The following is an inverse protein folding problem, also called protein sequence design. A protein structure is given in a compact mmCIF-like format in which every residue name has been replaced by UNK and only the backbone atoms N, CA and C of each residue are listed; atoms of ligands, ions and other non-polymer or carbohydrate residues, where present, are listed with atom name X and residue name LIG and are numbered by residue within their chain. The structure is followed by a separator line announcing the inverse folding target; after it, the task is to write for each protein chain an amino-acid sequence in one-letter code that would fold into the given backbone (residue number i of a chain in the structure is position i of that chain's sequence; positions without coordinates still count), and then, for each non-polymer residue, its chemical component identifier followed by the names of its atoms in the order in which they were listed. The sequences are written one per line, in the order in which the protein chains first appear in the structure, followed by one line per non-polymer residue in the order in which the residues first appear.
data_IF_224950751391
#
_entry.id   IF_224950751391
#
_cell.length_a   1.000
_cell.length_b   1.000
_cell.length_c   1.000
_cell.angle_alpha   90.00
_cell.angle_beta   90.00
_cell.angle_gamma   90.00
#
_symmetry.space_group_name_H-M   'P 1'
#
loop_
_entity.id
_entity.type
_entity.pdbx_description
1 polymer ?
#
# COMPACT_ATOMS: atom_id res chain seq x y z
N UNK A 1 -40.26 11.36 -7.45
CA UNK A 1 -39.89 11.07 -5.85
C UNK A 1 -39.24 9.49 -6.30
N UNK A 2 -38.69 9.19 -5.08
CA UNK A 2 -37.64 8.27 -5.07
C UNK A 2 -38.70 6.79 -4.58
N UNK A 3 -39.72 6.70 -5.41
CA UNK A 3 -40.54 5.44 -6.17
C UNK A 3 -40.13 4.63 -5.69
N UNK A 4 -38.49 4.60 -6.06
CA UNK A 4 -37.69 3.18 -5.95
C UNK A 4 -37.07 2.79 -4.53
N UNK A 5 -36.83 1.83 -4.08
CA UNK A 5 -36.63 1.49 -2.54
C UNK A 5 -35.12 1.80 -2.87
N UNK A 6 -34.11 1.64 -3.94
CA UNK A 6 -33.00 1.90 -3.63
C UNK A 6 -32.64 3.28 -3.95
N UNK A 7 -33.75 4.30 -4.46
CA UNK A 7 -33.58 6.17 -4.06
C UNK A 7 -34.41 6.67 -2.94
N UNK A 8 -34.85 5.88 -2.38
CA UNK A 8 -36.05 5.83 -1.56
C UNK A 8 -35.22 7.03 -0.02
N UNK A 9 -35.33 8.37 0.24
CA UNK A 9 -34.92 9.08 0.93
C UNK A 9 -33.35 9.35 0.64
N UNK A 10 -32.81 9.45 -0.56
CA UNK A 10 -31.33 9.75 -0.67
C UNK A 10 -31.67 10.90 -1.76
N UNK A 11 -30.87 12.25 -1.57
CA UNK A 11 -31.16 13.36 -1.95
C UNK A 11 -29.89 14.00 -1.82
N UNK A 12 -29.00 14.74 -2.66
CA UNK A 12 -28.32 15.25 -1.91
C UNK A 12 -28.41 17.28 -1.95
N UNK A 13 -29.27 17.54 -2.92
CA UNK A 13 -30.71 18.53 -2.49
C UNK A 13 -31.83 18.56 -3.24
N UNK A 14 -33.07 18.96 -2.62
CA UNK A 14 -34.14 19.21 -3.40
C UNK A 14 -34.41 20.54 -4.23
N UNK A 15 -34.95 20.77 -5.29
CA UNK A 15 -35.37 21.41 -6.48
C UNK A 15 -36.35 22.64 -5.65
N UNK A 16 -37.00 23.60 -6.16
CA UNK A 16 -38.46 24.09 -5.22
C UNK A 16 -39.69 23.18 -6.23
N UNK A 17 -39.04 22.26 -6.64
CA UNK A 17 -40.79 21.69 -7.34
C UNK A 17 -41.04 20.25 -6.58
N UNK A 18 -39.78 19.92 -5.91
CA UNK A 18 -39.68 18.86 -4.74
C UNK A 18 -39.12 17.96 -5.47
N UNK A 19 -38.23 18.01 -6.29
CA UNK A 19 -37.20 16.88 -7.22
C UNK A 19 -36.30 16.59 -6.46
N UNK A 20 -35.82 15.23 -5.56
CA UNK A 20 -34.39 15.12 -5.33
C UNK A 20 -33.49 14.59 -6.05
N UNK A 21 -32.31 16.08 -6.22
CA UNK A 21 -31.46 15.78 -7.04
C UNK A 21 -29.77 14.92 -6.55
N UNK A 22 -29.16 14.36 -7.70
CA UNK A 22 -27.76 13.62 -6.92
C UNK A 22 -26.85 14.49 -7.52
N UNK A 23 -25.51 14.25 -7.19
CA UNK A 23 -24.39 14.85 -7.36
C UNK A 23 -23.43 13.58 -7.72
N UNK A 24 -23.33 13.03 -9.02
CA UNK A 24 -22.79 11.98 -9.32
C UNK A 24 -21.74 12.08 -10.67
N UNK A 25 -21.56 10.90 -10.50
CA UNK A 25 -20.30 10.90 -11.52
C UNK A 25 -20.79 10.03 -12.78
N UNK A 26 -21.27 10.82 -13.71
CA UNK A 26 -22.25 10.28 -15.09
C UNK A 26 -20.93 9.44 -15.76
N UNK A 27 -21.30 7.87 -16.42
CA UNK A 27 -20.92 7.60 -17.75
C UNK A 27 -21.36 8.14 -19.29
N UNK A 28 -20.64 8.73 -19.64
CA UNK A 28 -21.08 8.99 -21.11
C UNK A 28 -21.09 8.27 -22.11
N UNK A 29 -20.25 7.15 -22.22
CA UNK A 29 -20.23 6.01 -23.19
C UNK A 29 -21.54 5.69 -23.61
N UNK A 30 -22.25 4.45 -24.22
CA UNK A 30 -23.15 4.28 -24.86
C UNK A 30 -24.56 4.26 -23.20
N UNK A 31 -25.87 4.58 -24.09
CA UNK A 31 -27.03 4.93 -22.68
C UNK A 31 -28.28 4.17 -23.49
N UNK A 32 -28.79 3.96 -22.64
CA UNK A 32 -30.36 2.99 -22.53
C UNK A 32 -30.80 4.42 -24.04
N UNK A 33 -31.99 3.70 -24.46
CA UNK A 33 -32.80 4.74 -25.18
C UNK A 33 -34.29 4.20 -25.15
N UNK A 34 -34.37 2.98 -24.80
CA UNK A 34 -36.03 2.36 -24.53
C UNK A 34 -36.07 1.23 -23.08
N UNK A 35 -36.77 1.69 -22.42
CA UNK A 35 -36.94 0.82 -21.07
C UNK A 35 -37.40 -0.77 -21.57
N UNK A 36 -36.60 -1.52 -21.01
CA UNK A 36 -36.96 -3.17 -20.93
C UNK A 36 -38.15 -3.12 -20.37
N UNK A 37 -39.36 -4.18 -20.63
CA UNK A 37 -40.16 -4.83 -20.43
C UNK A 37 -40.68 -4.93 -18.71
N UNK A 38 -40.84 -4.22 -17.92
CA UNK A 38 -41.10 -4.68 -16.32
C UNK A 38 -40.18 -3.48 -15.58
N UNK A 39 -39.26 -2.31 -15.95
CA UNK A 39 -38.89 -1.80 -15.76
C UNK A 39 -39.26 -0.05 -15.77
N UNK A 40 -39.04 0.56 -14.66
CA UNK A 40 -39.78 2.25 -14.25
C UNK A 40 -38.40 2.84 -14.70
N UNK A 41 -38.64 4.53 -15.28
CA UNK A 41 -37.33 5.35 -15.09
C UNK A 41 -37.61 5.43 -13.63
N UNK A 42 -36.01 5.40 -13.32
CA UNK A 42 -35.81 6.00 -11.91
C UNK A 42 -35.09 7.55 -11.63
N UNK A 43 -34.40 7.48 -12.28
CA UNK A 43 -33.47 8.74 -12.64
C UNK A 43 -33.44 9.38 -13.83
N UNK A 44 -33.30 10.66 -14.05
CA UNK A 44 -32.69 11.23 -15.23
C UNK A 44 -32.15 12.44 -15.41
N UNK A 45 -31.16 12.66 -16.74
CA UNK A 45 -30.94 14.10 -16.43
C UNK A 45 -31.04 14.22 -18.24
N UNK A 46 -30.86 15.98 -18.07
CA UNK A 46 -30.94 16.49 -19.81
C UNK A 46 -30.00 15.58 -20.89
N UNK A 47 -29.46 15.59 -20.60
CA UNK A 47 -28.66 14.69 -21.72
C UNK A 47 -28.47 12.65 -21.54
N UNK A 48 -29.32 12.44 -20.58
CA UNK A 48 -29.16 10.98 -20.48
C UNK A 48 -30.97 11.17 -19.58
N UNK A 49 -31.44 11.02 -20.78
CA UNK A 49 -33.45 10.27 -19.92
C UNK A 49 -33.34 9.23 -19.25
N UNK A 50 -33.09 8.03 -19.79
CA UNK A 50 -33.11 6.82 -18.81
C UNK A 50 -31.53 6.81 -17.87
N UNK A 51 -30.83 7.68 -16.91
CA UNK A 51 -29.79 7.75 -16.29
C UNK A 51 -29.93 6.11 -14.46
N UNK A 52 -31.32 6.27 -14.71
CA UNK A 52 -31.48 4.60 -13.66
C UNK A 52 -32.38 4.25 -14.13
N UNK A 53 -33.04 3.18 -13.90
CA UNK A 53 -33.99 2.30 -13.85
C UNK A 53 -34.35 1.24 -12.89
N UNK A 54 -35.40 0.95 -12.83
CA UNK A 54 -35.43 0.26 -11.69
C UNK A 54 -37.17 -0.86 -11.79
N UNK A 55 -36.91 -2.22 -11.60
CA UNK A 55 -37.70 -2.85 -11.70
C UNK A 55 -37.93 -3.72 -10.40
N UNK A 56 -38.99 -3.31 -9.48
CA UNK A 56 -39.29 -3.58 -8.30
C UNK A 56 -39.90 -4.80 -7.96
N UNK A 57 -40.12 -5.28 -9.10
CA UNK A 57 -41.07 -6.43 -8.51
C UNK A 57 -39.61 -7.82 -8.41
N UNK A 58 -38.71 -7.54 -9.74
CA UNK A 58 -37.65 -9.05 -9.68
C UNK A 58 -36.18 -8.12 -8.78
N UNK A 59 -36.46 -6.93 -8.45
CA UNK A 59 -35.58 -6.15 -7.12
C UNK A 59 -34.15 -5.90 -8.98
N UNK A 60 -34.56 -5.67 -9.48
CA UNK A 60 -33.59 -5.24 -10.65
C UNK A 60 -33.34 -3.97 -10.34
N UNK A 61 -32.08 -3.41 -10.67
CA UNK A 61 -31.50 -1.53 -10.39
C UNK A 61 -30.54 -1.53 -11.39
N UNK A 62 -30.66 -0.54 -12.84
CA UNK A 62 -29.52 0.07 -13.40
C UNK A 62 -29.27 1.40 -12.92
N UNK A 63 -27.64 1.77 -12.94
CA UNK A 63 -27.10 3.38 -12.85
C UNK A 63 -26.65 3.24 -14.07
N UNK A 64 -26.32 4.56 -14.85
CA UNK A 64 -25.49 4.90 -16.01
C UNK A 64 -24.64 5.90 -15.21
N UNK A 65 -24.22 5.84 -13.65
CA UNK A 65 -23.12 6.27 -13.10
C UNK A 65 -22.38 5.88 -12.24
N UNK A 66 -21.41 6.08 -11.36
CA UNK A 66 -20.79 5.47 -10.98
C UNK A 66 -20.79 5.57 -9.22
N UNK A 67 -21.86 4.94 -8.23
CA UNK A 67 -21.77 4.90 -6.56
C UNK A 67 -20.77 4.76 -5.98
N UNK A 68 -19.47 4.02 -6.86
CA UNK A 68 -18.75 3.61 -6.33
C UNK A 68 -17.45 4.60 -5.69
N UNK A 69 -17.47 5.56 -6.90
CA UNK A 69 -16.75 6.72 -6.72
C UNK A 69 -16.91 7.64 -5.68
N UNK A 70 -15.86 8.66 -4.78
CA UNK A 70 -16.40 9.53 -4.12
C UNK A 70 -17.06 10.99 -4.76
N UNK A 71 -16.85 10.98 -6.18
CA UNK A 71 -17.19 12.04 -6.78
C UNK A 71 -18.99 11.75 -6.72
N UNK A 72 -19.50 10.93 -6.48
CA UNK A 72 -20.76 10.27 -6.29
C UNK A 72 -21.63 10.62 -4.70
N UNK A 73 -21.93 11.77 -4.18
CA UNK A 73 -21.99 12.14 -3.17
C UNK A 73 -22.74 11.32 -2.27
N UNK A 74 -23.60 10.72 -2.62
CA UNK A 74 -24.41 9.38 -2.06
C UNK A 74 -24.49 8.37 -2.62
N UNK A 75 -23.36 7.80 -3.16
CA UNK A 75 -22.84 6.95 -3.53
C UNK A 75 -23.09 5.67 -2.42
N UNK A 76 -21.71 6.52 -1.76
CA UNK A 76 -21.88 4.97 -0.78
C UNK A 76 -23.30 4.35 -0.17
N UNK A 77 -24.08 5.34 0.16
CA UNK A 77 -25.77 5.52 0.66
C UNK A 77 -26.68 4.65 -0.30
N UNK A 78 -26.01 4.30 -1.98
CA UNK A 78 -26.66 3.90 -2.73
C UNK A 78 -26.37 2.50 -2.66
N UNK A 79 -24.99 2.38 -2.17
CA UNK A 79 -24.94 0.73 -2.14
C UNK A 79 -24.92 -0.13 -0.86
N UNK A 80 -24.92 0.32 0.52
CA UNK A 80 -25.99 0.41 1.53
C UNK A 80 -27.02 0.20 1.09
N UNK A 81 -27.89 0.88 0.77
CA UNK A 81 -29.34 0.56 0.43
C UNK A 81 -29.26 -1.01 -0.11
N UNK A 82 -28.54 -1.31 -1.39
CA UNK A 82 -28.42 -2.12 -2.56
C UNK A 82 -28.17 -3.38 -1.44
N UNK A 83 -27.22 -2.91 -0.96
CA UNK A 83 -27.03 -4.15 0.12
C UNK A 83 -27.01 -4.85 0.99
N UNK A 84 -27.63 -3.61 1.97
CA UNK A 84 -27.90 -4.35 3.38
C UNK A 84 -29.33 -4.32 3.35
N UNK A 85 -29.99 -3.35 2.53
CA UNK A 85 -31.59 -3.56 2.11
C UNK A 85 -32.48 -4.14 1.44
N UNK A 86 -31.81 -4.05 0.54
CA UNK A 86 -32.39 -4.89 -0.71
C UNK A 86 -32.04 -6.64 -1.07
N UNK A 87 -30.98 -6.18 -0.89
CA UNK A 87 -29.86 -8.05 -0.69
C UNK A 87 -30.48 -8.33 0.19
N UNK A 88 -31.07 -7.53 1.39
CA UNK A 88 -31.08 -8.19 2.98
C UNK A 88 -29.59 -8.87 3.36
N UNK A 89 -28.48 -8.46 3.26
CA UNK A 89 -27.45 -8.89 3.59
C UNK A 89 -26.83 -8.86 5.12
N UNK A 90 -26.58 -9.25 5.39
CA UNK A 90 -26.03 -8.55 7.37
C UNK A 90 -24.64 -8.15 7.08
N UNK A 91 -24.18 -6.93 8.00
CA UNK A 91 -22.85 -6.97 7.84
C UNK A 91 -21.78 -7.01 8.91
N UNK A 92 -21.77 -8.68 8.91
CA UNK A 92 -21.39 -9.54 9.30
C UNK A 92 -19.73 -9.93 8.97
N UNK A 93 -19.78 -9.33 8.02
CA UNK A 93 -18.19 -8.88 7.45
C UNK A 93 -16.89 -7.85 8.80
N UNK A 94 -16.71 -8.48 9.96
CA UNK A 94 -15.61 -7.26 10.85
C UNK A 94 -14.53 -8.88 11.25
N UNK A 95 -13.61 -7.53 10.53
CA UNK A 95 -12.05 -8.38 10.83
C UNK A 95 -11.96 -8.69 12.24
N UNK A 96 -12.44 -8.43 13.01
CA UNK A 96 -12.35 -8.68 14.50
C UNK A 96 -12.10 -10.39 14.66
N UNK A 97 -13.70 -10.36 14.11
CA UNK A 97 -14.56 -11.89 14.16
C UNK A 97 -13.82 -13.05 13.25
N UNK A 98 -13.12 -12.25 12.01
CA UNK A 98 -12.35 -13.08 11.24
C UNK A 98 -11.20 -13.69 11.41
N UNK A 99 -10.39 -13.07 12.50
CA UNK A 99 -9.38 -13.42 13.36
C UNK A 99 -9.30 -15.14 13.75
N UNK A 100 -10.39 -15.84 14.24
CA UNK A 100 -10.61 -16.36 14.67
C UNK A 100 -11.01 -17.73 13.64
N UNK A 101 -11.39 -17.18 12.27
CA UNK A 101 -11.58 -18.21 11.83
C UNK A 101 -9.80 -18.52 10.40
N UNK A 102 -10.02 -17.39 10.48
CA UNK A 102 -8.19 -17.44 9.89
C UNK A 102 -7.63 -18.10 10.51
N UNK A 103 -7.02 -18.16 11.95
CA UNK A 103 -6.14 -18.85 12.59
C UNK A 103 -6.60 -19.94 12.87
N UNK A 104 -7.42 -20.75 12.62
CA UNK A 104 -8.49 -21.79 12.82
C UNK A 104 -8.13 -22.76 11.61
N UNK A 105 -8.40 -21.38 10.20
CA UNK A 105 -7.96 -22.80 8.98
C UNK A 105 -6.09 -22.94 8.92
N UNK A 106 -5.65 -21.82 9.62
CA UNK A 106 -4.20 -22.07 9.46
C UNK A 106 -3.72 -22.97 9.92
N UNK A 107 -4.18 -23.30 10.76
CA UNK A 107 -4.21 -24.69 12.08
C UNK A 107 -4.09 -25.81 11.21
N UNK A 108 -5.26 -25.79 10.60
CA UNK A 108 -5.84 -27.26 10.08
C UNK A 108 -5.16 -27.18 8.37
N UNK A 109 -4.60 -26.45 8.42
CA UNK A 109 -3.98 -26.38 6.89
C UNK A 109 -2.30 -26.82 7.22
N UNK A 110 -1.78 -26.16 7.78
CA UNK A 110 0.05 -26.10 8.48
C UNK A 110 -0.18 -27.64 9.68
N UNK A 111 -1.10 -27.64 10.13
CA UNK A 111 -1.09 -28.94 11.13
C UNK A 111 0.33 -28.74 12.02
N UNK A 112 1.48 -29.75 11.93
CA UNK A 112 2.86 -29.49 12.66
C UNK A 112 3.77 -29.65 11.84
N UNK A 113 3.36 -28.87 10.63
CA UNK A 113 4.23 -28.28 9.59
C UNK A 113 4.94 -27.05 9.80
N UNK A 114 6.27 -26.76 9.47
CA UNK A 114 7.07 -25.69 9.65
C UNK A 114 6.56 -24.74 8.31
N UNK A 115 6.96 -23.74 9.09
CA UNK A 115 6.40 -21.90 7.99
C UNK A 115 7.49 -21.38 7.94
N UNK A 116 8.08 -21.03 6.86
CA UNK A 116 9.09 -19.93 6.59
C UNK A 116 8.22 -18.69 6.14
N UNK A 117 8.53 -17.82 6.60
CA UNK A 117 7.74 -16.43 5.71
C UNK A 117 8.97 -15.19 5.92
N UNK A 118 8.72 -14.56 4.20
CA UNK A 118 9.62 -13.15 4.10
C UNK A 118 9.17 -11.97 5.03
N UNK A 119 9.85 -11.83 5.90
CA UNK A 119 9.36 -10.03 6.30
C UNK A 119 9.99 -9.19 5.47
N UNK A 120 9.56 -7.86 4.90
CA UNK A 120 9.86 -7.02 4.18
C UNK A 120 9.64 -5.82 5.29
N UNK A 121 9.14 -5.97 6.31
CA UNK A 121 9.14 -4.49 6.78
C UNK A 121 7.55 -3.71 6.28
N UNK A 122 6.75 -4.38 5.43
CA UNK A 122 5.80 -3.70 4.74
C UNK A 122 4.69 -4.45 5.85
N UNK A 123 3.48 -3.67 5.64
CA UNK A 123 2.38 -3.87 6.59
C UNK A 123 1.75 -5.41 5.89
N UNK A 124 1.71 -5.99 4.70
CA UNK A 124 1.07 -7.25 4.43
C UNK A 124 1.63 -8.53 4.70
N UNK A 125 3.14 -8.38 4.74
CA UNK A 125 4.30 -9.35 5.28
C UNK A 125 3.86 -9.37 6.90
N UNK A 126 4.04 -8.52 8.12
CA UNK A 126 3.81 -7.93 8.82
C UNK A 126 2.48 -8.61 9.89
N UNK A 127 1.17 -8.40 8.58
CA UNK A 127 -0.03 -8.64 8.97
C UNK A 127 -0.24 -10.06 9.41
N UNK A 128 0.44 -10.79 8.01
CA UNK A 128 0.42 -12.14 7.80
C UNK A 128 1.18 -12.98 8.83
N UNK A 129 2.60 -12.39 9.28
CA UNK A 129 3.55 -12.91 10.20
C UNK A 129 2.50 -13.01 11.68
N UNK A 130 1.84 -11.88 12.14
CA UNK A 130 1.59 -11.76 13.28
C UNK A 130 0.17 -12.74 13.15
N UNK A 131 -0.58 -12.97 12.37
CA UNK A 131 -1.55 -13.86 12.03
C UNK A 131 -1.19 -15.31 12.13
N UNK A 132 -0.01 -15.72 11.26
CA UNK A 132 0.42 -17.05 11.52
C UNK A 132 1.32 -17.18 13.06
N UNK A 133 1.60 -16.45 13.23
CA UNK A 133 2.47 -16.20 14.80
C UNK A 133 1.28 -16.97 15.64
N UNK A 134 0.45 -15.94 15.41
CA UNK A 134 -1.14 -16.28 16.48
C UNK A 134 -1.40 -17.52 16.61
N UNK A 135 -1.53 -18.22 15.06
CA UNK A 135 -2.02 -19.79 14.92
C UNK A 135 -0.98 -20.81 15.32
N UNK A 136 0.17 -20.47 14.98
CA UNK A 136 1.22 -21.81 15.13
C UNK A 136 2.28 -21.48 15.88
N UNK A 137 2.46 -20.11 16.26
CA UNK A 137 3.43 -20.06 17.62
C UNK A 137 4.99 -19.91 16.85
N UNK A 138 5.72 -20.95 17.66
CA UNK A 138 6.88 -21.62 17.10
C UNK A 138 7.57 -22.23 15.86
N UNK A 139 6.63 -22.85 15.06
CA UNK A 139 6.62 -23.35 13.88
C UNK A 139 6.83 -22.27 12.59
N UNK A 140 6.57 -20.79 12.95
CA UNK A 140 7.05 -19.81 12.38
C UNK A 140 8.38 -19.31 12.61
N UNK A 141 9.25 -19.50 11.39
CA UNK A 141 10.32 -18.37 10.92
C UNK A 141 10.29 -17.65 10.14
N UNK A 142 10.33 -16.34 10.45
CA UNK A 142 10.45 -15.42 9.83
C UNK A 142 11.93 -15.05 9.09
N UNK A 143 12.28 -14.61 7.99
CA UNK A 143 13.65 -14.16 7.54
C UNK A 143 13.39 -12.56 6.89
N UNK A 144 14.11 -11.76 7.44
CA UNK A 144 14.47 -10.19 7.05
C UNK A 144 15.56 -10.03 6.24
N UNK A 145 15.29 -9.79 5.16
CA UNK A 145 16.66 -9.17 4.55
C UNK A 145 17.19 -8.02 4.44
N UNK A 146 17.61 -7.31 5.15
CA UNK A 146 18.38 -5.54 5.25
C UNK A 146 19.05 -6.14 4.03
N UNK A 147 19.08 -5.13 3.25
CA UNK A 147 19.59 -4.79 1.39
C UNK A 147 20.13 -3.64 1.93
N UNK A 148 20.30 -2.75 3.28
CA UNK A 148 20.58 -1.80 3.08
C UNK A 148 20.23 -1.03 2.62
N UNK A 149 18.80 -1.08 1.79
CA UNK A 149 17.84 0.53 1.09
C UNK A 149 16.99 0.73 2.02
N UNK A 150 17.01 0.17 3.40
CA UNK A 150 15.95 1.09 3.86
C UNK A 150 15.70 1.82 4.63
N UNK A 151 14.55 2.64 5.36
CA UNK A 151 14.69 3.79 5.98
C UNK A 151 15.50 4.16 7.30
N UNK A 152 15.61 4.99 7.92
CA UNK A 152 16.12 5.23 8.99
C UNK A 152 15.67 4.11 9.82
N UNK A 153 16.67 2.89 10.82
CA UNK A 153 16.59 2.36 11.54
C UNK A 153 15.43 1.25 11.62
N UNK A 154 15.56 1.46 10.17
CA UNK A 154 13.96 0.24 9.70
C UNK A 154 14.30 -0.77 10.20
N UNK A 155 15.04 -1.85 9.87
CA UNK A 155 15.65 -3.03 10.54
C UNK A 155 15.04 -3.51 12.26
N UNK A 156 15.68 -2.58 12.82
CA UNK A 156 16.08 -1.99 14.28
C UNK A 156 14.48 -2.29 14.96
N UNK A 157 13.53 -1.59 14.44
CA UNK A 157 12.29 -1.58 14.48
C UNK A 157 11.24 -3.11 14.29
N UNK A 158 11.56 -3.09 13.10
CA UNK A 158 11.17 -4.82 12.70
C UNK A 158 11.66 -5.72 13.85
N UNK A 159 12.83 -5.78 14.33
CA UNK A 159 13.31 -6.68 15.32
C UNK A 159 12.32 -6.62 16.58
N UNK A 160 12.96 -5.24 16.90
CA UNK A 160 12.24 -5.16 18.19
C UNK A 160 10.57 -5.44 18.68
N UNK A 161 9.94 -5.46 17.16
CA UNK A 161 8.64 -5.50 17.00
C UNK A 161 8.36 -6.91 16.82
N UNK A 162 8.89 -7.23 16.18
CA UNK A 162 8.95 -9.37 16.14
C UNK A 162 9.43 -9.78 17.20
N UNK A 163 10.39 -9.65 17.38
CA UNK A 163 11.49 -10.61 18.41
C UNK A 163 11.08 -10.55 19.73
N UNK A 164 11.21 -8.56 20.64
CA UNK A 164 11.06 -8.19 21.12
C UNK A 164 9.52 -7.99 21.96
N UNK A 165 8.24 -8.23 20.98
CA UNK A 165 7.25 -7.48 21.62
C UNK A 165 6.26 -8.84 21.31
N UNK A 166 7.01 -9.72 20.14
CA UNK A 166 5.71 -11.16 19.48
C UNK A 166 6.06 -11.61 20.19
N UNK A 167 7.90 -12.09 20.43
CA UNK A 167 8.25 -13.00 20.36
C UNK A 167 8.79 -14.20 19.13
N UNK A 168 8.73 -13.38 18.19
CA UNK A 168 8.44 -14.61 16.87
C UNK A 168 10.04 -14.64 16.78
N UNK A 169 10.26 -15.88 16.06
CA UNK A 169 11.57 -16.19 15.53
C UNK A 169 12.13 -15.33 14.04
N UNK A 170 12.82 -14.90 14.47
CA UNK A 170 13.00 -13.74 13.15
C UNK A 170 14.54 -13.82 12.75
N UNK A 171 14.97 -14.61 11.91
CA UNK A 171 16.37 -14.63 11.14
C UNK A 171 17.14 -13.34 10.49
N UNK A 172 17.34 -12.14 10.49
CA UNK A 172 18.13 -10.68 10.51
C UNK A 172 19.34 -11.35 9.39
N UNK A 173 19.19 -11.16 8.43
CA UNK A 173 20.11 -11.24 7.37
C UNK A 173 20.76 -9.96 6.84
N UNK A 174 21.77 -9.41 7.29
CA UNK A 174 22.08 -8.31 6.40
C UNK A 174 23.43 -8.73 5.48
N UNK A 175 22.57 -8.04 3.94
CA UNK A 175 22.97 -8.37 2.51
C UNK A 175 23.41 -6.77 2.15
N UNK A 176 23.57 -5.58 3.04
CA UNK A 176 23.91 -4.58 2.72
C UNK A 176 25.03 -4.29 1.58
N UNK A 177 26.15 -4.72 2.06
CA UNK A 177 27.34 -4.51 1.67
C UNK A 177 26.81 -5.65 -0.15
N UNK A 178 26.68 -6.64 0.01
CA UNK A 178 26.26 -7.26 -1.36
C UNK A 178 25.20 -6.67 -2.21
N UNK A 179 24.10 -5.85 -2.01
CA UNK A 179 23.03 -5.35 -2.55
C UNK A 179 24.35 -3.99 -3.26
N UNK A 180 24.88 -3.08 -2.28
CA UNK A 180 25.33 -1.70 -2.49
C UNK A 180 26.67 -2.27 -3.20
N UNK A 181 27.36 -3.00 -3.33
CA UNK A 181 28.37 -3.40 -4.18
C UNK A 181 27.96 -4.57 -5.44
N UNK A 182 26.61 -5.29 -5.69
CA UNK A 182 25.97 -5.08 -7.09
C UNK A 182 25.44 -3.96 -7.80
N UNK A 183 25.04 -2.68 -7.02
CA UNK A 183 24.76 -1.41 -7.80
C UNK A 183 25.54 -0.41 -7.64
N UNK A 184 26.82 -0.92 -7.57
CA UNK A 184 27.95 0.32 -8.23
C UNK A 184 27.98 0.41 -9.45
N UNK A 185 28.19 1.58 -9.58
CA UNK A 185 28.23 1.60 -11.45
C UNK A 185 26.63 1.84 -12.26
N UNK A 186 25.96 1.43 -11.27
CA UNK A 186 24.09 1.21 -12.23
C UNK A 186 23.67 2.62 -12.03
N UNK A 187 23.24 3.18 -13.01
CA UNK A 187 21.97 4.25 -13.30
C UNK A 187 21.03 4.06 -13.65
N UNK A 188 21.03 3.20 -14.75
CA UNK A 188 19.56 3.19 -15.09
C UNK A 188 18.29 2.41 -14.29
N UNK A 189 17.09 2.70 -13.91
CA UNK A 189 16.16 2.28 -13.03
C UNK A 189 16.23 0.68 -13.07
N UNK A 190 15.60 0.47 -13.99
CA UNK A 190 14.91 -1.09 -14.78
C UNK A 190 15.96 -1.93 -14.33
N UNK A 191 17.41 -1.67 -14.55
CA UNK A 191 18.05 -2.25 -14.38
C UNK A 191 18.54 -2.47 -12.54
N UNK A 192 18.51 -1.30 -11.84
CA UNK A 192 18.30 -1.44 -10.38
C UNK A 192 17.57 -2.52 -10.08
N UNK A 193 16.05 -2.41 -10.31
CA UNK A 193 15.29 -3.04 -9.78
C UNK A 193 15.36 -4.14 -10.27
N UNK A 194 15.55 -4.87 -11.11
CA UNK A 194 16.29 -6.09 -11.37
C UNK A 194 17.06 -6.58 -10.68
N UNK A 195 18.62 -6.10 -10.54
CA UNK A 195 19.28 -6.25 -9.15
C UNK A 195 19.42 -6.38 -7.50
N UNK A 196 17.79 -5.09 -7.38
CA UNK A 196 17.68 -5.71 -6.27
C UNK A 196 16.69 -6.54 -5.80
N UNK A 197 15.89 -6.96 -6.79
CA UNK A 197 14.72 -7.77 -7.14
C UNK A 197 15.37 -9.26 -7.15
N UNK A 198 16.32 -9.72 -7.95
CA UNK A 198 17.10 -10.81 -7.80
C UNK A 198 17.90 -11.12 -7.12
N UNK A 199 18.78 -10.06 -6.73
CA UNK A 199 19.84 -10.40 -5.35
C UNK A 199 18.67 -10.72 -3.62
N UNK A 200 17.23 -10.23 -3.53
CA UNK A 200 16.82 -10.17 -2.53
C UNK A 200 16.31 -12.28 -2.70
N UNK A 201 15.55 -12.59 -3.98
CA UNK A 201 15.55 -13.57 -3.95
C UNK A 201 16.49 -14.38 -3.76
N UNK A 202 17.39 -14.30 -4.28
CA UNK A 202 18.85 -15.11 -3.90
C UNK A 202 19.41 -15.66 -2.30
N UNK A 203 19.12 -14.09 -2.25
CA UNK A 203 19.31 -14.22 -0.80
C UNK A 203 18.44 -14.61 0.31
N UNK A 204 17.02 -14.86 -0.48
CA UNK A 204 15.96 -15.44 0.40
C UNK A 204 15.79 -17.06 0.37
N UNK A 205 16.26 -17.19 -0.85
CA UNK A 205 16.58 -18.67 -0.80
C UNK A 205 17.88 -19.16 -0.05
N UNK A 206 18.80 -18.66 -0.26
CA UNK A 206 19.65 -19.38 0.77
C UNK A 206 19.64 -19.10 2.19
N UNK A 207 18.90 -18.95 2.47
CA UNK A 207 18.08 -19.07 3.90
C UNK A 207 16.68 -19.94 3.77
N UNK A 208 16.22 -19.69 3.05
CA UNK A 208 15.22 -21.03 2.81
C UNK A 208 15.37 -22.46 2.64
N UNK A 209 16.66 -22.61 2.60
CA UNK A 209 16.91 -24.02 1.97
C UNK A 209 17.93 -24.23 3.11
N UNK A 210 18.17 -23.15 4.00
CA UNK A 210 19.06 -23.85 5.37
C UNK A 210 17.55 -24.38 6.81
N UNK A 211 16.80 -23.70 6.37
CA UNK A 211 15.69 -23.70 7.29
C UNK A 211 14.21 -24.87 6.59
N UNK A 212 14.70 -25.72 5.38
CA UNK A 212 14.22 -26.40 4.40
C UNK A 212 14.88 -27.74 4.40
N UNK A 213 16.11 -27.90 5.07
CA UNK A 213 17.60 -28.68 5.57
C UNK A 213 17.17 -29.56 6.48
N UNK A 214 16.42 -28.76 7.83
CA UNK A 214 16.49 -28.79 9.15
C UNK A 214 17.93 -29.06 9.83
N UNK A 215 18.14 -29.02 11.24
CA UNK A 215 18.97 -29.25 11.71
C UNK A 215 18.92 -30.77 12.82
N UNK A 216 19.75 -30.65 13.95
CA UNK A 216 19.40 -31.98 14.81
C UNK A 216 18.59 -31.55 15.38
N UNK A 217 17.41 -30.48 15.57
CA UNK A 217 16.71 -30.01 16.57
C UNK A 217 14.91 -29.64 15.62
N UNK A 218 15.24 -29.56 14.31
CA UNK A 218 14.55 -29.02 13.10
C UNK A 218 13.55 -30.26 12.10
N UNK A 219 12.20 -30.22 12.30
CA UNK A 219 11.74 -30.92 11.18
C UNK A 219 11.58 -30.71 9.28
N UNK A 220 12.54 -29.45 9.67
CA UNK A 220 12.53 -28.88 7.83
C UNK A 220 11.30 -28.16 7.40
N UNK A 221 11.23 -26.56 6.76
CA UNK A 221 9.95 -26.23 6.39
C UNK A 221 9.43 -27.01 5.53
N UNK A 222 8.22 -26.79 5.29
CA UNK A 222 7.02 -27.06 4.20
C UNK A 222 6.34 -26.32 3.43
N UNK A 223 6.28 -25.21 4.20
CA UNK A 223 5.32 -24.00 3.77
C UNK A 223 6.40 -22.90 4.01
N UNK A 224 5.93 -22.23 2.49
CA UNK A 224 6.20 -20.56 2.51
C UNK A 224 5.41 -19.77 2.71
N UNK A 225 4.95 -18.77 3.58
CA UNK A 225 4.15 -18.03 3.78
C UNK A 225 4.20 -16.59 2.80
N UNK A 226 3.18 -16.15 2.44
CA UNK A 226 3.20 -14.47 1.72
C UNK A 226 2.02 -13.78 2.21
N UNK A 227 2.30 -12.39 2.20
CA UNK A 227 1.33 -11.56 2.37
C UNK A 227 0.16 -11.31 1.22
N UNK A 228 0.15 -12.13 0.35
CA UNK A 228 -0.89 -11.73 -0.74
C UNK A 228 -1.88 -11.54 -0.37
N UNK A 229 -2.64 -10.39 -1.24
CA UNK A 229 -3.86 -9.65 -0.83
C UNK A 229 -4.68 -9.59 -1.57
N UNK A 230 -6.18 -9.37 -1.38
CA UNK A 230 -7.09 -9.87 -2.79
C UNK A 230 -7.04 -8.98 -4.12
N UNK A 231 -5.95 -7.88 -4.37
CA UNK A 231 -5.93 -7.50 -5.25
C UNK A 231 -5.11 -7.75 -6.46
N UNK A 232 -4.15 -8.79 -5.48
CA UNK A 232 -3.02 -9.37 -6.07
C UNK A 232 -3.92 -10.56 -7.01
N UNK A 233 -4.55 -11.64 -6.41
CA UNK A 233 -5.38 -12.45 -6.54
C UNK A 233 -6.43 -12.06 -7.84
N UNK A 234 -6.71 -10.65 -8.20
CA UNK A 234 -7.33 -9.98 -9.18
C UNK A 234 -6.64 -9.91 -10.34
N UNK A 235 -5.49 -9.12 -10.18
CA UNK A 235 -4.59 -9.29 -11.13
C UNK A 235 -4.14 -10.23 -11.64
N UNK A 236 -3.59 -11.17 -10.93
CA UNK A 236 -2.92 -12.51 -11.54
C UNK A 236 -4.26 -13.40 -12.46
N UNK A 237 -5.55 -13.30 -11.61
CA UNK A 237 -6.58 -14.50 -11.71
C UNK A 237 -7.12 -13.46 -13.70
N UNK A 238 -6.96 -12.10 -13.71
CA UNK A 238 -6.99 -12.04 -15.58
C UNK A 238 -6.11 -11.75 -15.85
N UNK A 239 -4.90 -12.30 -15.57
CA UNK A 239 -3.37 -12.47 -16.71
C UNK A 239 -3.51 -13.90 -17.46
N UNK A 240 -4.88 -14.28 -17.43
CA UNK A 240 -4.78 -15.61 -19.00
C UNK A 240 -4.78 -14.90 -20.08
N UNK A 241 -4.49 -13.33 -20.44
CA UNK A 241 -4.09 -12.24 -21.48
C UNK A 241 -2.66 -12.22 -20.94
N UNK A 242 -1.44 -12.85 -22.13
CA UNK A 242 -0.17 -12.68 -22.33
C UNK A 242 0.86 -11.12 -21.39
N UNK A 243 -0.15 -10.74 -21.44
CA UNK A 243 0.55 -8.74 -21.15
C UNK A 243 0.47 -8.53 -19.73
N UNK A 244 0.20 -8.97 -18.83
CA UNK A 244 -0.16 -8.86 -17.39
C UNK A 244 1.48 -9.51 -16.50
N UNK A 245 1.55 -10.76 -17.23
CA UNK A 245 2.46 -11.54 -16.83
C UNK A 245 4.39 -10.96 -16.82
N UNK A 246 4.43 -10.21 -17.56
CA UNK A 246 5.75 -8.95 -17.41
C UNK A 246 5.73 -8.16 -16.54
N UNK A 247 4.39 -7.74 -15.94
CA UNK A 247 4.51 -6.30 -15.04
C UNK A 247 4.82 -6.44 -13.68
N UNK A 248 4.76 -8.43 -13.16
CA UNK A 248 4.63 -8.34 -11.43
C UNK A 248 5.65 -9.25 -11.14
N UNK A 249 6.92 -9.86 -11.96
CA UNK A 249 7.43 -10.35 -11.65
C UNK A 249 8.18 -9.99 -10.49
N UNK A 250 8.12 -8.91 -9.79
CA UNK A 250 8.88 -7.99 -9.31
C UNK A 250 8.37 -7.72 -7.68
N UNK A 251 7.30 -8.18 -7.59
CA UNK A 251 6.44 -8.16 -6.11
C UNK A 251 5.83 -9.55 -5.73
N UNK A 252 5.58 -10.03 -6.38
CA UNK A 252 4.97 -11.38 -5.61
C UNK A 252 6.50 -12.53 -6.17
N UNK A 253 6.31 -13.36 -5.46
CA UNK A 253 7.68 -14.20 -5.26
C UNK A 253 6.92 -15.75 -6.17
N UNK A 254 6.23 -15.61 -6.66
CA UNK A 254 5.44 -16.29 -7.70
C UNK A 254 5.90 -17.57 -8.55
N UNK A 255 7.33 -17.55 -8.27
CA UNK A 255 7.92 -18.94 -9.12
C UNK A 255 8.46 -19.79 -7.84
N UNK A 256 8.84 -18.57 -6.45
CA UNK A 256 9.99 -19.20 -5.72
C UNK A 256 8.98 -20.56 -4.74
N UNK A 257 8.23 -20.35 -4.56
CA UNK A 257 7.30 -21.84 -4.10
C UNK A 257 7.76 -22.97 -4.77
N UNK A 258 7.28 -23.22 -5.61
CA UNK A 258 7.84 -24.31 -6.73
C UNK A 258 9.37 -24.59 -6.76
N UNK A 259 10.54 -23.28 -7.08
CA UNK A 259 11.91 -23.81 -7.18
C UNK A 259 12.07 -24.45 -5.33
N UNK A 260 11.57 -24.03 -4.80
CA UNK A 260 11.97 -24.03 -3.47
C UNK A 260 11.33 -25.67 -2.84
N UNK A 261 10.32 -25.88 -3.54
CA UNK A 261 9.97 -27.15 -3.68
C UNK A 261 9.05 -27.03 -2.10
N UNK A 262 8.32 -25.72 -1.86
CA UNK A 262 7.55 -25.48 -0.50
C UNK A 262 5.97 -25.48 -0.95
N UNK A 263 4.91 -25.88 -0.21
CA UNK A 263 3.62 -25.72 -0.18
C UNK A 263 3.41 -23.78 0.03
N UNK A 264 2.41 -23.42 -0.56
CA UNK A 264 1.75 -21.89 -0.32
C UNK A 264 1.39 -21.85 0.83
N UNK A 265 1.26 -20.85 1.57
CA UNK A 265 0.55 -20.37 2.72
C UNK A 265 0.05 -18.86 2.50
N UNK A 266 -1.25 -18.22 2.24
CA UNK A 266 -1.84 -17.07 1.62
C UNK A 266 -2.90 -16.77 2.60
N UNK A 267 -2.32 -16.89 3.38
CA UNK A 267 -3.49 -16.30 4.84
C UNK A 267 -4.52 -14.72 4.51
N UNK A 268 -4.20 -13.43 3.54
CA UNK A 268 -4.76 -12.65 3.28
C UNK A 268 -5.40 -12.38 2.12
N UNK A 269 -5.13 -13.62 1.43
CA UNK A 269 -5.59 -13.87 -0.18
C UNK A 269 -7.29 -13.25 -0.42
N UNK A 270 -8.10 -12.80 0.78
CA UNK A 270 -9.33 -12.61 0.31
C UNK A 270 -9.50 -10.84 1.45
N UNK A 271 -8.59 -10.53 1.51
CA UNK A 271 -8.69 -9.59 2.52
C UNK A 271 -8.18 -7.92 1.22
N UNK A 272 -8.47 -7.04 1.13
CA UNK A 272 -8.23 -5.78 0.41
C UNK A 272 -7.15 -4.83 2.07
N UNK A 273 -6.55 -3.98 1.24
CA UNK A 273 -5.69 -3.45 2.02
C UNK A 273 -5.88 -2.36 2.89
N UNK A 274 -6.95 -2.10 3.36
CA UNK A 274 -7.56 -1.28 4.52
C UNK A 274 -8.17 -2.29 5.53
N UNK A 275 -8.76 -3.52 5.10
CA UNK A 275 -8.70 -4.38 5.96
C UNK A 275 -7.98 -5.05 6.36
N UNK A 276 -6.36 -5.13 5.90
CA UNK A 276 -5.30 -5.96 6.09
C UNK A 276 -5.15 -4.64 7.59
N UNK A 277 -5.24 -4.02 7.27
CA UNK A 277 -4.57 -2.62 8.39
C UNK A 277 -5.56 -3.03 9.54
N UNK A 278 -6.73 -2.82 9.22
CA UNK A 278 -7.74 -2.83 10.64
C UNK A 278 -7.75 -4.39 11.45
N UNK A 279 -7.46 -5.41 10.09
CA UNK A 279 -6.78 -6.83 10.86
C UNK A 279 -5.39 -6.59 11.97
N UNK A 280 -4.65 -6.38 11.25
CA UNK A 280 -3.24 -5.78 11.68
C UNK A 280 -3.09 -5.08 13.38
N UNK A 281 -4.11 -4.30 13.43
CA UNK A 281 -4.24 -3.03 14.84
C UNK A 281 -5.29 -4.50 15.71
N UNK A 282 -6.45 -5.33 15.13
CA UNK A 282 -6.86 -6.02 15.59
C UNK A 282 -6.01 -7.42 16.14
N UNK A 283 -5.30 -7.34 15.65
CA UNK A 283 -4.31 -8.62 16.48
C UNK A 283 -2.81 -8.13 17.49
N UNK A 284 -3.19 -6.75 17.18
CA UNK A 284 -1.86 -5.78 18.64
C UNK A 284 -0.89 -5.36 17.96
N UNK A 285 -0.90 -5.01 16.42
CA UNK A 285 0.33 -4.33 15.80
C UNK A 285 -0.27 -3.00 16.10
N UNK A 286 1.08 -2.34 16.76
CA UNK A 286 1.03 -1.00 16.65
C UNK A 286 0.71 -0.12 15.35
N UNK A 287 -0.59 0.81 15.51
CA UNK A 287 -1.30 1.61 14.43
C UNK A 287 0.28 2.00 13.63
N UNK A 288 1.13 3.03 13.95
CA UNK A 288 2.13 3.65 13.51
C UNK A 288 3.05 2.76 12.84
N UNK A 289 2.95 1.33 13.00
CA UNK A 289 3.36 0.69 12.09
C UNK A 289 2.32 0.06 10.86
N UNK A 290 1.23 -0.03 10.82
CA UNK A 290 0.19 -0.87 10.57
C UNK A 290 -0.38 0.42 9.44
N UNK A 291 -0.41 1.56 9.93
CA UNK A 291 -1.20 2.76 9.05
C UNK A 291 0.42 3.49 8.80
N UNK A 292 1.45 2.97 8.13
CA UNK A 292 3.03 3.37 7.56
C UNK A 292 2.49 3.40 6.07
N UNK A 293 2.67 4.49 5.41
CA UNK A 293 2.76 4.84 3.88
C UNK A 293 3.36 3.80 3.18
N UNK A 294 2.92 3.34 1.87
CA UNK A 294 3.78 2.18 1.29
C UNK A 294 5.08 2.25 0.83
N UNK A 295 6.25 1.43 1.19
CA UNK A 295 7.72 1.51 0.81
C UNK A 295 7.44 0.61 -0.61
N UNK A 296 8.30 0.94 -1.30
CA UNK A 296 8.70 0.13 -2.63
C UNK A 296 9.73 -0.73 -2.40
N UNK A 297 9.74 -1.92 -3.34
CA UNK A 297 10.29 -3.67 -2.79
C UNK A 297 11.87 -2.99 -2.85
N UNK A 298 12.10 -1.96 -4.05
CA UNK A 298 13.38 -1.68 -4.01
C UNK A 298 14.15 -0.57 -2.75
N UNK A 299 13.53 -0.43 -2.19
CA UNK A 299 13.47 0.60 -1.54
C UNK A 299 14.01 1.99 -1.33
N UNK A 300 15.31 2.81 -1.25
CA UNK A 300 15.89 3.35 -1.40
C UNK A 300 16.42 3.93 -2.94
N UNK A 301 16.45 2.43 -3.56
CA UNK A 301 17.03 1.97 -4.62
C UNK A 301 16.38 3.36 -5.82
N UNK A 302 15.26 3.21 -5.78
CA UNK A 302 14.62 4.06 -6.66
C UNK A 302 14.12 5.21 -6.08
N UNK A 303 14.58 5.92 -4.74
CA UNK A 303 14.33 6.98 -4.47
C UNK A 303 16.08 7.87 -4.52
N UNK A 304 17.27 7.34 -4.97
CA UNK A 304 18.17 7.48 -4.94
C UNK A 304 18.63 7.61 -7.03
N UNK A 305 18.44 8.68 -7.07
CA UNK A 305 18.77 8.90 -8.97
C UNK A 305 19.81 8.45 -9.19
N UNK A 306 19.96 7.76 -10.07
CA UNK A 306 21.01 7.49 -10.86
C UNK A 306 21.59 6.49 -9.72
N UNK A 307 23.02 6.51 -10.06
CA UNK A 307 23.97 5.12 -8.80
C UNK A 307 23.70 5.28 -7.32
N UNK A 308 23.92 4.01 -7.27
CA UNK A 308 23.03 4.13 -5.93
C UNK A 308 24.73 3.80 -4.86
N UNK A 309 24.95 4.40 -3.92
CA UNK A 309 25.92 4.66 -2.94
C UNK A 309 25.54 4.59 -1.27
N UNK A 310 25.95 4.08 -0.60
CA UNK A 310 25.96 3.93 1.16
C UNK A 310 25.79 5.53 1.37
N UNK A 311 26.94 6.28 1.02
CA UNK A 311 26.84 7.92 1.36
C UNK A 311 25.43 8.18 0.88
N UNK A 312 24.88 7.91 -0.31
CA UNK A 312 23.65 8.37 -0.79
C UNK A 312 22.64 8.26 -0.09
N UNK A 313 22.19 6.70 0.08
CA UNK A 313 21.38 6.31 1.54
C UNK A 313 21.87 7.10 2.58
N UNK A 314 22.84 6.77 3.19
CA UNK A 314 22.86 7.25 4.85
C UNK A 314 22.49 8.96 4.62
N UNK A 315 22.86 9.99 3.69
CA UNK A 315 21.95 11.01 3.81
C UNK A 315 20.75 11.39 3.37
N UNK A 316 19.82 10.78 2.60
CA UNK A 316 18.57 10.37 1.97
C UNK A 316 17.78 9.66 3.54
N UNK A 317 18.22 9.09 4.38
CA UNK A 317 17.62 7.76 5.19
C UNK A 317 17.42 9.17 6.64
N UNK A 318 18.53 10.35 6.67
CA UNK A 318 18.21 11.68 7.61
C UNK A 318 17.62 12.01 7.15
N UNK A 319 17.52 12.94 6.02
CA UNK A 319 16.38 14.06 5.40
C UNK A 319 15.32 13.37 5.01
N UNK A 320 14.41 11.76 4.95
CA UNK A 320 13.36 11.44 5.18
C UNK A 320 13.21 11.05 6.53
N UNK A 321 13.92 10.62 7.43
CA UNK A 321 13.48 10.90 8.71
C UNK A 321 12.96 12.16 9.45
N UNK A 322 13.66 13.19 9.04
CA UNK A 322 13.41 14.62 9.55
C UNK A 322 11.70 14.85 8.73
N UNK A 323 11.28 14.62 7.34
CA UNK A 323 10.64 15.18 6.78
C UNK A 323 9.25 14.44 7.28
N UNK A 324 9.17 12.93 7.41
CA UNK A 324 8.36 12.16 8.27
C UNK A 324 8.11 12.35 9.37
N UNK A 325 9.15 13.07 10.76
CA UNK A 325 8.85 13.58 11.73
C UNK A 325 7.94 14.62 11.71
N UNK A 326 8.42 15.44 10.88
CA UNK A 326 7.48 16.77 10.60
C UNK A 326 6.26 16.39 9.73
N UNK A 327 5.44 15.94 9.14
CA UNK A 327 4.80 15.18 9.09
C UNK A 327 3.82 15.01 10.07
N UNK A 328 4.35 13.97 10.67
CA UNK A 328 3.90 13.21 12.40
C UNK A 328 3.17 14.57 12.84
N UNK A 329 4.14 15.42 12.66
CA UNK A 329 4.24 16.52 14.54
C UNK A 329 2.78 17.66 14.01
N UNK A 330 2.44 17.98 12.53
CA UNK A 330 2.27 18.83 12.28
C UNK A 330 0.98 18.38 11.75
N UNK A 331 -0.27 18.75 12.01
CA UNK A 331 -1.97 18.58 12.48
C UNK A 331 -2.65 19.74 11.43
N UNK A 332 -3.14 19.29 10.72
CA UNK A 332 -4.64 20.31 10.09
C UNK A 332 -5.74 20.85 11.03
N UNK A 333 -5.33 22.17 11.26
CA UNK A 333 -6.65 22.41 11.59
C UNK A 333 -8.35 22.36 11.24
N UNK A 334 -8.36 22.00 9.96
CA UNK A 334 -9.51 21.64 9.41
C UNK A 334 -9.93 20.34 9.86
N UNK A 335 -8.77 19.02 9.67
CA UNK A 335 -9.49 17.42 9.86
C UNK A 335 -8.82 17.12 11.48
N UNK A 336 -8.07 18.17 12.08
CA UNK A 336 -7.60 17.58 13.40
C UNK A 336 -6.60 16.07 12.86
N UNK A 337 -6.12 16.07 11.54
CA UNK A 337 -5.68 15.07 11.45
C UNK A 337 -3.68 15.26 11.48
N UNK A 338 -2.81 14.48 11.07
CA UNK A 338 -1.45 14.79 10.90
C UNK A 338 -1.28 14.91 9.65
N UNK A 339 -0.60 15.68 8.77
CA UNK A 339 -0.12 15.83 7.60
C UNK A 339 0.38 14.38 7.08
N UNK A 340 1.12 13.06 7.53
CA UNK A 340 1.41 12.53 7.98
C UNK A 340 0.19 11.51 7.22
N UNK A 341 -0.76 11.31 8.03
CA UNK A 341 -2.18 10.91 7.78
C UNK A 341 -3.00 11.37 6.66
N UNK A 342 -3.31 12.50 6.78
CA UNK A 342 -3.52 13.43 4.87
C UNK A 342 -2.86 12.74 3.92
N UNK A 343 -1.76 11.94 3.61
CA UNK A 343 -1.31 11.99 2.61
C UNK A 343 -1.33 10.39 2.65
N UNK A 344 -1.44 10.04 0.74
CA UNK A 344 -1.17 8.25 1.05
C UNK A 344 0.10 8.34 1.31
N UNK A 345 1.26 8.77 0.63
CA UNK A 345 2.59 8.70 0.33
C UNK A 345 3.08 9.57 0.46
N UNK A 346 4.53 9.60 1.47
CA UNK A 346 5.36 11.31 1.52
C UNK A 346 7.01 10.76 1.91
N UNK A 347 7.59 11.19 1.40
CA UNK A 347 9.00 10.60 1.07
C UNK A 347 9.94 11.47 0.52
N UNK A 348 11.68 11.87 0.87
CA UNK A 348 12.37 12.17 -0.16
C UNK A 348 13.37 11.38 -1.09
N UNK A 349 13.64 12.35 -2.06
CA UNK A 349 14.15 11.30 -3.18
C UNK A 349 15.72 12.62 -3.08
N UNK A 350 17.14 11.54 -3.12
CA UNK A 350 18.07 12.40 -3.61
C UNK A 350 18.74 12.41 -5.17
N UNK A 351 19.09 13.85 -4.85
CA UNK A 351 19.35 14.12 -6.49
C UNK A 351 20.78 14.19 -6.38
N UNK A 352 21.73 13.12 -7.59
CA UNK A 352 23.22 13.61 -7.72
C UNK A 352 23.72 14.93 -8.25
N UNK A 353 23.17 16.14 -7.84
CA UNK A 353 23.64 17.42 -8.57
C UNK A 353 23.63 18.28 -6.79
N UNK A 354 24.92 19.30 -7.52
CA UNK A 354 25.07 19.73 -6.43
C UNK A 354 24.48 21.51 -6.18
N UNK A 355 24.55 22.13 -5.28
CA UNK A 355 24.05 23.29 -5.18
C UNK A 355 24.73 24.35 -4.27
N UNK A 356 25.42 25.44 -4.49
CA UNK A 356 25.81 26.43 -3.93
C UNK A 356 25.11 26.98 -2.67
N UNK A 357 25.85 27.03 -1.54
CA UNK A 357 25.07 27.37 -0.40
C UNK A 357 25.97 28.06 0.41
N UNK A 358 25.38 28.79 1.33
CA UNK A 358 26.17 29.69 2.48
C UNK A 358 25.94 29.12 3.73
N UNK A 359 26.43 28.15 4.36
CA UNK A 359 26.12 27.41 5.80
C UNK A 359 27.47 28.13 6.63
N UNK A 360 26.88 28.83 7.93
CA UNK A 360 27.73 29.55 8.64
C UNK A 360 28.43 30.76 8.14
N UNK A 361 29.48 30.97 8.04
CA UNK A 361 30.53 31.71 7.50
C UNK A 361 31.65 31.38 6.18
N UNK A 362 30.85 30.34 5.34
CA UNK A 362 31.02 29.42 4.52
C UNK A 362 30.76 29.30 3.17
N UNK A 363 30.85 29.00 1.83
CA UNK A 363 31.13 28.97 0.98
C UNK A 363 30.64 27.38 0.69
N UNK A 364 29.61 26.28 0.40
CA UNK A 364 29.42 25.09 0.50
C UNK A 364 28.98 24.65 -0.92
N UNK A 365 29.48 23.63 -1.19
CA UNK A 365 28.47 22.82 -2.61
C UNK A 365 28.49 21.22 -2.16
N UNK A 366 27.02 21.01 -2.48
CA UNK A 366 26.42 20.05 -1.02
C UNK A 366 25.34 19.75 -2.23
N UNK A 367 24.45 18.55 -1.61
CA UNK A 367 23.50 17.57 -2.57
C UNK A 367 22.35 18.39 -2.35
N UNK A 368 20.97 18.08 -3.36
CA UNK A 368 20.19 18.15 -3.35
C UNK A 368 18.83 17.39 -2.96
N UNK A 369 17.95 17.45 -2.32
CA UNK A 369 16.89 16.37 -2.06
C UNK A 369 15.22 16.88 -2.46
N UNK A 370 14.57 16.63 -3.10
CA UNK A 370 13.13 16.64 -3.54
C UNK A 370 12.62 16.23 -2.36
N UNK A 371 11.52 16.57 -1.80
CA UNK A 371 10.50 16.17 -0.90
C UNK A 371 9.34 15.65 -1.96
N UNK A 372 8.76 14.57 -2.03
CA UNK A 372 7.75 14.12 -2.63
C UNK A 372 6.33 13.75 -1.70
N UNK A 373 4.73 14.53 -1.67
CA UNK A 373 4.26 13.80 -0.75
C UNK A 373 3.11 13.94 -1.58
N UNK A 374 2.04 13.06 -1.91
CA UNK A 374 1.05 12.74 -2.69
C UNK A 374 -0.53 12.25 -1.90
N UNK A 375 -1.23 12.47 -2.45
CA UNK A 375 -3.45 12.30 -2.09
C UNK A 375 -3.28 11.48 -3.24
N UNK A 376 -4.37 10.09 -2.57
CA UNK A 376 -4.87 9.19 -3.64
C UNK A 376 -5.74 8.14 -2.96
N UNK A 377 -6.91 8.09 -3.89
CA UNK A 377 -8.20 7.48 -3.70
C UNK A 377 -7.71 5.89 -4.03
N UNK A 378 -6.77 6.04 -4.90
CA UNK A 378 -6.73 4.49 -5.60
C UNK A 378 -5.52 4.47 -6.13
N UNK A 379 -4.45 5.49 -6.16
CA UNK A 379 -3.18 5.15 -7.08
C UNK A 379 -2.67 5.25 -7.82
N UNK A 380 -4.29 5.21 -9.07
CA UNK A 380 -4.30 5.12 -10.20
C UNK A 380 -4.24 7.16 -11.17
N UNK A 381 -4.88 7.83 -9.82
CA UNK A 381 -4.75 9.18 -10.03
C UNK A 381 -4.02 9.91 -8.75
N UNK A 382 -3.26 10.31 -8.37
CA UNK A 382 -2.70 11.06 -7.16
C UNK A 382 -2.54 12.65 -7.49
N UNK A 383 -2.89 13.15 -6.52
CA UNK A 383 -2.25 14.80 -6.92
C UNK A 383 -1.10 14.91 -5.46
N UNK A 384 -0.43 15.89 -5.86
CA UNK A 384 0.24 16.37 -5.19
C UNK A 384 -0.02 17.04 -3.72
N UNK A 385 0.41 16.81 -2.20
CA UNK A 385 -0.26 17.11 -1.45
C UNK A 385 0.36 18.70 -1.16
N UNK A 386 -0.90 19.69 -0.62
CA UNK A 386 -0.84 20.88 -0.66
C UNK A 386 -0.68 21.32 0.51
N UNK A 387 1.32 20.98 0.78
CA UNK A 387 1.66 20.96 2.53
C UNK A 387 1.68 22.39 2.65
N UNK A 388 1.20 22.94 3.95
CA UNK A 388 1.21 24.46 4.35
C UNK A 388 2.66 25.12 4.17
N UNK A 389 2.94 26.00 3.80
CA UNK A 389 4.12 26.80 3.73
C UNK A 389 4.95 26.67 4.47
N UNK A 390 4.22 26.80 6.20
CA UNK A 390 5.28 26.60 7.26
C UNK A 390 5.67 25.37 7.57
N UNK A 391 5.35 24.29 7.29
CA UNK A 391 5.56 22.82 7.31
C UNK A 391 6.95 22.75 5.95
N UNK A 392 6.83 23.19 4.76
CA UNK A 392 7.68 23.09 3.93
C UNK A 392 9.04 23.71 4.64
N UNK A 393 8.62 25.09 5.26
CA UNK A 393 9.88 25.92 5.87
C UNK A 393 10.55 25.56 6.70
N UNK A 394 9.64 24.72 7.53
CA UNK A 394 10.57 24.04 8.52
C UNK A 394 11.62 23.14 8.56
N UNK A 395 10.90 21.69 7.27
CA UNK A 395 11.49 20.95 6.77
C UNK A 395 12.54 20.88 6.00
N UNK A 396 12.03 22.04 5.33
CA UNK A 396 13.58 22.40 4.80
C UNK A 396 14.60 22.49 5.20
N UNK A 397 14.70 23.60 6.33
CA UNK A 397 15.47 24.44 7.53
C UNK A 397 16.21 23.67 8.28
N UNK A 398 15.05 22.31 8.69
CA UNK A 398 16.16 21.40 9.47
C UNK A 398 16.74 20.24 8.80
N UNK A 399 16.72 20.11 7.40
CA UNK A 399 17.17 19.13 6.99
C UNK A 399 19.01 20.15 6.21
N UNK A 400 18.53 21.04 5.81
CA UNK A 400 19.92 22.14 5.59
C UNK A 400 20.87 21.92 6.93
N UNK A 401 20.32 22.10 7.86
CA UNK A 401 20.94 22.60 9.09
C UNK A 401 21.64 21.32 9.76
N UNK A 402 20.53 20.32 9.58
CA UNK A 402 20.87 19.11 9.89
C UNK A 402 21.55 17.68 9.54
N UNK A 403 21.81 18.04 8.42
CA UNK A 403 22.20 16.95 7.26
C UNK A 403 23.19 16.96 6.80
N UNK A 404 24.32 17.26 7.30
CA UNK A 404 25.63 17.59 6.74
C UNK A 404 25.80 16.95 5.52
N UNK A 405 26.20 17.34 3.92
CA UNK A 405 26.33 17.51 2.56
C UNK A 405 24.83 17.03 1.90
N UNK A 406 23.58 18.02 2.18
CA UNK A 406 22.77 18.71 1.78
C UNK A 406 22.75 20.05 2.06
N UNK A 407 22.07 21.05 0.75
CA UNK A 407 22.19 22.36 0.92
C UNK A 407 21.18 22.85 0.55
N UNK A 408 20.40 22.36 -0.13
CA UNK A 408 19.02 22.46 -0.90
C UNK A 408 18.01 21.56 -0.81
N UNK A 409 16.28 21.94 -0.33
CA UNK A 409 15.55 21.28 -0.75
C UNK A 409 14.24 21.74 -1.75
N UNK A 410 13.84 21.29 -2.23
CA UNK A 410 12.78 21.24 -3.33
C UNK A 410 11.98 20.25 -3.10
N UNK A 411 10.41 20.77 -3.63
CA UNK A 411 9.25 20.19 -3.38
C UNK A 411 8.49 20.17 -4.87
N UNK A 412 8.00 18.66 -4.91
CA UNK A 412 7.62 18.12 -6.01
C UNK A 412 6.42 18.24 -6.00
N UNK A 413 5.89 19.45 -7.11
CA UNK A 413 4.69 19.86 -7.33
C UNK A 413 4.02 19.13 -8.78
N UNK A 414 4.13 18.14 -9.24
CA UNK A 414 3.81 17.21 -10.22
C UNK A 414 3.05 16.36 -10.42
N UNK A 415 1.81 16.45 -10.34
CA UNK A 415 0.61 15.36 -10.29
C UNK A 415 0.84 14.11 -11.34
N UNK A 416 -0.04 13.15 -11.10
CA UNK A 416 -0.11 11.70 -11.76
C UNK A 416 -1.43 11.58 -12.34
N UNK A 417 -1.75 11.77 -13.77
CA UNK A 417 -0.73 12.25 -14.56
C UNK A 417 0.23 13.45 -14.56
N UNK A 418 0.94 14.37 -15.38
CA UNK A 418 1.45 13.48 -16.55
C UNK A 418 2.68 12.68 -16.03
N UNK A 419 3.26 13.06 -14.59
CA UNK A 419 4.00 12.43 -13.46
C UNK A 419 4.16 11.02 -13.07
N UNK A 420 4.49 10.30 -12.20
CA UNK A 420 4.58 9.26 -11.60
C UNK A 420 4.78 9.42 -10.20
N UNK A 421 3.93 8.89 -8.99
CA UNK A 421 4.81 9.05 -7.78
C UNK A 421 6.33 9.05 -7.07
N UNK A 422 6.91 8.23 -7.74
CA UNK A 422 7.98 7.50 -7.63
C UNK A 422 8.93 8.32 -8.66
N UNK A 423 9.90 8.68 -8.57
CA UNK A 423 10.49 9.29 -9.78
C UNK A 423 11.60 8.30 -10.61
N UNK A 424 11.75 7.18 -9.93
CA UNK A 424 12.30 5.80 -10.93
C UNK A 424 11.68 4.62 -10.49
#
# INVERSE_FOLDING_TARGET
RGHTALLKDIADFTTPEGHGMLNVWMSHGDKVTELPPGFKLMASTDSCPIAGMADEERRFYALQFHPEVTHTVQGRALLDRFVLGICGTRPDWVMRDHIAEAVEQIRQQVGDEEVILGLSGGVDSSVAAALIHRAIGDQLTCVFVDHGLLRLNEGDMVMDMFVGKLHAKVIRVDASDLFLGKLAGVSEPEAKRKIIGGLFVDVFKAEAAKLKAGDGGHKGATFLAQGTIYPDVIESGGAKSKKAVTIKSHHNVGGLPEQLGLKLLEPLRDLFKDEVRELGVALGLPPEMVYRHPFPGPGLGVRILGEVKKEYADLLRRADAIFIEELRNHVDEATGKTWYDLTSQAFTVFLPVKSVGVMGDGRTYDYVVALRAVQTSDFMTADWAELPYALLKKVSGRIINEVRGINRVTYDVSSKPPATIEWE
#
